data_IF_847187437513
#
_entry.id   IF_847187437513
#
_cell.length_a   1.000
_cell.length_b   1.000
_cell.length_c   1.000
_cell.angle_alpha   90.00
_cell.angle_beta   90.00
_cell.angle_gamma   90.00
#
_symmetry.space_group_name_H-M   'P 1'
#
loop_
_entity.id
_entity.type
_entity.pdbx_description
1 polymer ?
#
# COMPACT_ATOMS: atom_id res chain seq x y z
N UNK A 1 9.98 -3.63 -4.42
CA UNK A 1 9.97 -3.04 -2.94
C UNK A 1 10.21 -1.47 -3.07
N UNK A 2 11.10 -0.90 -3.56
CA UNK A 2 11.52 -0.14 -3.41
C UNK A 2 10.53 1.22 -3.81
N UNK A 3 10.25 0.73 -5.16
CA UNK A 3 9.23 1.97 -6.06
C UNK A 3 7.72 1.72 -4.87
N UNK A 4 7.43 0.67 -4.57
CA UNK A 4 6.36 0.65 -3.70
C UNK A 4 6.63 1.19 -2.25
N UNK A 5 7.76 1.36 -1.78
CA UNK A 5 8.02 2.15 -0.32
C UNK A 5 7.96 3.17 -0.69
N UNK A 6 8.74 4.12 -1.65
CA UNK A 6 8.61 5.44 -2.11
C UNK A 6 7.24 6.13 -2.33
N UNK A 7 6.13 4.89 -3.23
CA UNK A 7 5.02 5.44 -3.57
C UNK A 7 3.91 4.95 -2.45
N UNK A 8 4.30 4.03 -1.19
CA UNK A 8 3.36 4.35 0.05
C UNK A 8 4.19 5.96 0.62
N UNK A 9 5.43 6.01 0.63
CA UNK A 9 5.59 6.98 1.49
C UNK A 9 5.40 8.82 0.87
N UNK A 10 5.12 8.62 -0.31
CA UNK A 10 5.08 10.05 -0.93
C UNK A 10 3.77 10.37 -0.65
N UNK A 11 2.17 9.29 -0.66
CA UNK A 11 0.81 9.48 -0.59
C UNK A 11 0.79 9.72 1.29
N UNK A 12 1.95 9.36 1.93
CA UNK A 12 1.89 9.47 3.50
C UNK A 12 2.14 10.79 3.57
N UNK A 13 2.90 11.81 2.77
CA UNK A 13 3.11 12.98 2.51
C UNK A 13 1.70 14.18 2.55
N UNK A 14 0.68 13.47 1.97
CA UNK A 14 -0.63 14.00 1.64
C UNK A 14 -1.41 13.90 2.89
N UNK A 15 -0.98 13.54 3.96
CA UNK A 15 -1.36 12.80 5.49
C UNK A 15 -3.05 14.03 6.04
N UNK A 16 -2.58 15.17 5.72
CA UNK A 16 -3.76 15.89 5.83
C UNK A 16 -4.09 17.00 4.97
N UNK A 17 -4.64 15.89 3.60
CA UNK A 17 -5.40 16.60 2.53
C UNK A 17 -6.64 16.50 3.13
N UNK A 18 -7.28 17.47 2.03
CA UNK A 18 -8.76 17.29 2.68
C UNK A 18 -9.33 16.01 1.39
N UNK A 19 -10.13 15.37 2.39
CA UNK A 19 -11.30 14.33 1.80
C UNK A 19 -12.66 14.76 1.99
N UNK A 20 -13.56 14.09 0.85
CA UNK A 20 -14.97 14.00 0.67
C UNK A 20 -15.63 13.74 2.24
N UNK A 21 -14.89 12.37 2.32
CA UNK A 21 -15.16 11.41 3.83
C UNK A 21 -14.14 11.63 4.54
N UNK A 22 -14.69 10.97 6.05
CA UNK A 22 -13.81 10.76 7.02
C UNK A 22 -13.08 9.14 6.60
N UNK A 23 -13.79 8.59 5.66
CA UNK A 23 -13.99 6.82 5.95
C UNK A 23 -12.65 6.96 4.23
N UNK A 24 -12.76 7.29 3.46
CA UNK A 24 -12.08 7.99 2.33
C UNK A 24 -10.56 8.57 2.57
N UNK A 25 -10.65 9.06 3.80
CA UNK A 25 -9.57 9.52 4.31
C UNK A 25 -8.46 8.24 5.06
N UNK A 26 -9.25 7.81 5.85
CA UNK A 26 -8.83 6.76 7.38
C UNK A 26 -8.12 5.72 5.78
N UNK A 27 -9.05 5.01 4.83
CA UNK A 27 -8.83 4.53 4.05
C UNK A 27 -7.16 4.74 3.36
N UNK A 28 -7.23 6.03 2.99
CA UNK A 28 -6.16 6.54 2.47
C UNK A 28 -4.88 6.55 3.61
N UNK A 29 -5.27 6.81 4.30
CA UNK A 29 -4.10 6.56 5.53
C UNK A 29 -3.47 5.05 5.71
N UNK A 30 -4.23 3.99 6.09
CA UNK A 30 -4.10 2.92 6.17
C UNK A 30 -3.71 2.41 4.50
N UNK A 31 -3.84 2.41 3.76
CA UNK A 31 -3.11 2.22 2.20
C UNK A 31 -1.97 2.70 1.61
N UNK A 32 -2.12 3.98 2.41
CA UNK A 32 -0.52 4.67 2.30
C UNK A 32 0.64 4.03 3.17
N UNK A 33 0.21 3.62 4.40
CA UNK A 33 1.00 2.75 5.28
C UNK A 33 1.48 1.78 5.14
N UNK A 34 0.25 0.92 4.84
CA UNK A 34 0.51 -0.71 4.45
C UNK A 34 1.47 -0.47 3.03
N UNK A 35 0.98 0.04 2.43
CA UNK A 35 2.31 -0.14 1.07
C UNK A 35 3.74 0.44 1.12
N UNK A 36 3.98 1.40 2.34
CA UNK A 36 5.07 2.19 2.60
C UNK A 36 5.65 0.76 3.26
N UNK A 37 5.72 0.27 4.51
CA UNK A 37 6.03 -0.54 5.38
C UNK A 37 5.73 -1.82 5.41
N UNK A 38 5.26 -2.39 4.85
CA UNK A 38 4.57 -4.51 4.17
C UNK A 38 6.11 -4.54 3.45
N UNK A 39 6.96 -3.79 2.59
CA UNK A 39 7.54 -4.36 1.76
C UNK A 39 9.20 -4.64 2.81
N UNK A 40 9.19 -4.50 3.67
CA UNK A 40 10.54 -4.67 4.98
C UNK A 40 10.07 -6.06 5.13
N UNK A 41 8.91 -5.97 6.34
CA UNK A 41 8.39 -6.99 7.14
C UNK A 41 8.71 -8.51 6.08
N UNK A 42 8.04 -8.51 4.83
CA UNK A 42 7.53 -9.68 3.63
C UNK A 42 9.30 -10.25 3.45
N UNK A 43 10.14 -9.11 2.98
CA UNK A 43 11.74 -9.46 2.44
C UNK A 43 12.58 -10.42 3.43
N UNK A 44 12.21 -9.74 4.87
CA UNK A 44 12.78 -10.46 6.18
C UNK A 44 12.30 -12.25 6.18
N UNK A 45 10.85 -11.57 6.22
CA UNK A 45 10.22 -13.17 6.37
C UNK A 45 11.00 -14.07 5.22
N UNK A 46 10.65 -13.93 4.01
CA UNK A 46 11.13 -14.79 2.92
C UNK A 46 12.65 -14.89 3.28
N UNK A 47 13.33 -14.30 3.20
CA UNK A 47 14.88 -14.71 3.43
C UNK A 47 15.11 -15.75 4.56
N UNK A 48 14.29 -15.33 5.62
CA UNK A 48 14.71 -16.19 6.65
C UNK A 48 14.33 -17.48 6.96
N UNK A 49 12.71 -17.60 5.97
CA UNK A 49 12.52 -18.92 6.33
C UNK A 49 13.24 -19.36 5.18
N UNK A 50 13.50 -19.07 3.74
CA UNK A 50 14.39 -20.03 2.87
C UNK A 50 15.76 -20.33 3.48
N UNK A 51 16.26 -19.54 4.06
CA UNK A 51 17.71 -20.18 5.33
C UNK A 51 17.37 -21.04 6.21
N UNK A 52 15.98 -20.54 7.19
CA UNK A 52 15.87 -21.37 7.56
C UNK A 52 15.72 -23.03 7.09
N UNK A 53 14.69 -23.11 6.49
CA UNK A 53 14.73 -24.36 5.63
C UNK A 53 15.88 -24.74 4.57
N UNK A 54 16.98 -24.49 4.40
CA UNK A 54 18.02 -24.62 3.91
C UNK A 54 18.63 -25.44 5.02
N UNK A 55 19.20 -24.52 6.11
CA UNK A 55 19.82 -24.68 7.34
C UNK A 55 19.40 -26.37 7.92
N UNK A 56 18.25 -26.30 7.72
CA UNK A 56 17.20 -27.55 8.42
C UNK A 56 17.48 -28.74 7.12
N UNK A 57 17.48 -28.53 6.46
CA UNK A 57 17.77 -29.62 5.24
C UNK A 57 16.55 -30.33 4.61
N UNK A 58 15.42 -29.45 4.76
CA UNK A 58 13.79 -29.64 4.52
C UNK A 58 13.88 -29.87 2.28
N UNK A 59 14.92 -29.22 1.84
CA UNK A 59 15.05 -29.54 0.68
C UNK A 59 15.40 -30.72 -0.01
N UNK A 60 15.67 -31.57 0.79
CA UNK A 60 16.14 -32.91 0.04
C UNK A 60 15.28 -33.97 0.67
N UNK A 61 14.62 -34.10 2.54
CA UNK A 61 14.02 -35.39 2.61
C UNK A 61 12.34 -34.96 2.12
N UNK A 62 12.22 -35.70 0.74
CA UNK A 62 10.52 -36.05 1.03
C UNK A 62 9.65 -36.65 1.98
N UNK A 63 9.99 -36.83 2.66
CA UNK A 63 8.96 -37.43 3.99
C UNK A 63 8.60 -36.67 4.93
N UNK A 64 7.37 -35.63 4.83
CA UNK A 64 6.69 -34.85 5.57
C UNK A 64 7.28 -33.16 5.73
N UNK A 65 7.12 -32.67 4.58
CA UNK A 65 7.09 -30.82 4.70
C UNK A 65 5.92 -30.60 5.02
N UNK A 66 5.29 -30.46 6.42
CA UNK A 66 4.50 -29.78 7.59
C UNK A 66 3.47 -29.12 6.54
N UNK A 67 2.49 -30.07 5.15
CA UNK A 67 1.66 -29.35 4.07
C UNK A 67 0.81 -28.61 4.89
N UNK A 68 0.69 -28.57 5.93
CA UNK A 68 0.07 -26.94 7.16
C UNK A 68 0.88 -25.97 7.18
N UNK A 69 2.47 -25.71 7.48
CA UNK A 69 3.10 -24.28 7.28
C UNK A 69 3.36 -24.36 5.24
N UNK A 70 3.56 -24.90 4.85
CA UNK A 70 3.25 -24.34 2.91
C UNK A 70 1.72 -23.97 2.75
N UNK A 71 0.89 -24.65 3.30
CA UNK A 71 -0.68 -24.08 3.26
C UNK A 71 -0.71 -22.54 3.65
N UNK A 72 -0.28 -22.67 4.86
CA UNK A 72 -0.43 -21.61 5.75
C UNK A 72 0.57 -20.17 4.58
N UNK A 73 1.42 -20.47 4.95
CA UNK A 73 2.28 -18.85 3.89
C UNK A 73 1.77 -19.26 2.95
N UNK A 74 1.17 -19.97 1.40
CA UNK A 74 0.65 -19.70 0.69
C UNK A 74 -0.67 -18.99 0.86
N UNK A 75 -1.74 -19.17 1.94
CA UNK A 75 -2.66 -18.24 2.33
C UNK A 75 -2.30 -17.13 2.61
N UNK A 76 -1.45 -16.92 3.61
CA UNK A 76 -0.88 -15.45 4.18
C UNK A 76 -0.77 -14.93 2.70
N UNK A 77 0.30 -15.19 1.90
CA UNK A 77 0.55 -14.33 0.65
C UNK A 77 -0.27 -14.25 -0.22
N UNK A 78 -1.28 -14.85 -0.20
CA UNK A 78 -2.56 -14.79 -1.27
C UNK A 78 -3.44 -13.53 -0.96
N UNK A 79 -3.46 -13.27 0.92
CA UNK A 79 -4.17 -12.36 1.32
C UNK A 79 -3.29 -11.35 1.26
N UNK A 80 -1.96 -10.93 1.65
CA UNK A 80 -0.90 -9.82 1.01
C UNK A 80 -1.45 -9.17 -0.13
N UNK A 81 -1.18 -10.34 -1.07
CA UNK A 81 -1.56 -9.78 -2.20
C UNK A 81 -2.99 -9.01 -2.60
N UNK A 82 -3.55 -9.71 -2.09
CA UNK A 82 -5.29 -9.24 -2.42
C UNK A 82 -4.90 -7.66 -1.72
N UNK A 83 -4.96 -7.51 -0.33
CA UNK A 83 -4.82 -6.26 0.10
C UNK A 83 -3.92 -5.00 -0.49
N UNK A 84 -3.31 -5.63 -1.09
CA UNK A 84 -2.06 -5.54 -1.78
C UNK A 84 -2.73 -4.34 -3.14
N UNK A 85 -3.26 -5.24 -4.14
CA UNK A 85 -4.06 -4.64 -5.06
C UNK A 85 -5.00 -3.45 -4.66
N UNK A 86 -6.08 -4.21 -3.90
CA UNK A 86 -6.75 -2.86 -3.13
C UNK A 86 -6.58 -1.96 -2.72
N UNK A 87 -5.46 -1.79 -2.05
CA UNK A 87 -4.94 -0.40 -1.40
C UNK A 87 -4.21 0.09 -2.73
N UNK A 88 -3.82 -0.51 -3.29
CA UNK A 88 -3.14 0.23 -4.63
C UNK A 88 -4.11 0.93 -5.51
N UNK A 89 -5.17 0.19 -5.70
CA UNK A 89 -6.49 0.75 -6.52
C UNK A 89 -6.96 1.80 -5.72
N UNK A 90 -6.99 2.15 -4.55
CA UNK A 90 -7.87 3.32 -3.94
C UNK A 90 -6.40 3.92 -3.75
N UNK A 91 -5.44 4.19 -3.88
CA UNK A 91 -4.38 5.18 -3.48
C UNK A 91 -4.45 5.77 -5.52
N UNK A 92 -4.54 5.31 -5.91
CA UNK A 92 -4.87 5.45 -7.94
C UNK A 92 -6.27 6.06 -7.55
N UNK A 93 -7.37 5.68 -7.10
CA UNK A 93 -8.41 6.09 -7.54
C UNK A 93 -9.14 7.60 -6.56
N UNK A 94 -8.60 7.65 -5.62
CA UNK A 94 -8.93 8.91 -4.59
C UNK A 94 -8.26 9.97 -5.26
N UNK A 95 -7.73 10.17 -5.74
CA UNK A 95 -7.38 11.68 -6.05
C UNK A 95 -8.13 12.39 -7.36
N UNK A 96 -8.94 11.58 -7.67
CA UNK A 96 -9.97 11.20 -8.81
C UNK A 96 -11.51 11.79 -8.07
N UNK A 97 -11.69 10.96 -7.32
CA UNK A 97 -12.52 11.22 -6.14
C UNK A 97 -12.42 12.33 -5.49
N UNK A 98 -11.28 12.96 -5.24
CA UNK A 98 -11.37 14.16 -4.47
C UNK A 98 -11.48 15.11 -5.15
N UNK A 99 -11.84 15.19 -6.83
CA UNK A 99 -12.15 16.14 -7.35
C UNK A 99 -13.90 16.39 -7.83
N UNK A 100 -14.61 15.30 -6.98
CA UNK A 100 -15.66 15.58 -7.23
C UNK A 100 -16.64 16.66 -5.68
N UNK A 101 -15.02 16.94 -4.60
CA UNK A 101 -15.40 18.33 -3.52
C UNK A 101 -14.18 18.79 -3.71
N UNK A 102 -14.32 19.47 -4.55
CA UNK A 102 -13.13 20.50 -4.21
C UNK A 102 -13.11 21.87 -3.80
N UNK A 103 -12.41 22.37 -2.61
CA UNK A 103 -12.34 23.51 -1.75
C UNK A 103 -12.89 24.91 -2.53
N UNK A 104 -13.81 24.95 -1.40
CA UNK A 104 -14.32 26.48 -1.94
C UNK A 104 -13.48 27.76 -2.71
N UNK A 105 -12.04 27.49 -2.27
CA UNK A 105 -11.22 28.60 -2.96
C UNK A 105 -11.31 28.37 -4.08
N UNK A 106 -11.07 26.98 -5.14
CA UNK A 106 -11.08 26.51 -6.63
C UNK A 106 -12.16 27.14 -7.57
N UNK A 107 -13.13 27.17 -6.54
CA UNK A 107 -14.64 28.15 -7.74
C UNK A 107 -14.39 29.51 -7.52
N UNK A 108 -13.25 30.19 -6.45
CA UNK A 108 -13.59 32.05 -6.89
C UNK A 108 -12.44 32.33 -8.34
N UNK A 109 -13.47 32.84 -8.90
CA UNK A 109 -13.01 33.51 -10.37
C UNK A 109 -11.71 34.14 -9.69
N UNK A 110 -10.03 33.95 -10.57
CA UNK A 110 -9.02 34.89 -10.14
C UNK A 110 -9.76 35.90 -11.41
N UNK A 111 -9.35 37.37 -11.01
CA UNK A 111 -9.62 38.32 -11.45
C UNK A 111 -8.19 38.64 -12.11
N UNK A 112 -7.99 37.77 -13.68
CA UNK A 112 -6.66 38.05 -14.48
C UNK A 112 -6.78 38.92 -14.78
N UNK A 113 -7.69 40.01 -15.51
CA UNK A 113 -7.47 41.33 -15.62
C UNK A 113 -6.94 42.43 -14.79
N UNK A 114 -7.27 42.31 -13.40
CA UNK A 114 -6.01 42.81 -12.45
C UNK A 114 -4.65 42.78 -12.21
N UNK A 115 -3.88 41.60 -13.10
CA UNK A 115 -2.95 41.51 -13.41
C UNK A 115 -1.86 42.13 -14.44
N UNK A 116 -3.00 42.79 -15.44
CA UNK A 116 -2.20 43.23 -16.35
C UNK A 116 -2.14 44.71 -16.70
N UNK A 117 -0.74 44.91 -17.11
CA UNK A 117 -0.31 46.34 -16.60
C UNK A 117 -1.56 47.19 -17.85
#
# INVERSE_FOLDING_TARGET
ALFGTLFGAIHCAAWRSHFATSIERDLWRVSSLYIALIPIPIIIMTFTAEKLADRFGFVESEEKDNAWFGSVYRLLWIIVYLVYIVARGFLLLEPFLAMRSLPPGAFVDIAWTNFLP
#
